data_IF_534032609023
#
_entry.id   IF_534032609023
#
_cell.length_a   1.000
_cell.length_b   1.000
_cell.length_c   1.000
_cell.angle_alpha   90.00
_cell.angle_beta   90.00
_cell.angle_gamma   90.00
#
_symmetry.space_group_name_H-M   'P 1'
#
loop_
_entity.id
_entity.type
_entity.pdbx_description
1 polymer ?
#
# COMPACT_ATOMS: atom_id res chain seq x y z
N UNK A 1 -13.18 3.30 -12.85
CA UNK A 1 -12.62 3.93 -11.47
C UNK A 1 -10.94 3.36 -11.73
N UNK A 2 -10.05 4.57 -12.00
CA UNK A 2 -9.10 4.33 -12.44
C UNK A 2 -8.27 3.58 -10.48
N UNK A 3 -7.95 2.12 -10.97
CA UNK A 3 -7.21 2.09 -9.88
C UNK A 3 -5.64 1.37 -10.09
N UNK A 4 -4.84 2.07 -8.73
CA UNK A 4 -3.11 1.51 -8.67
C UNK A 4 -2.57 0.69 -7.46
N UNK A 5 -1.94 -0.64 -8.05
CA UNK A 5 -1.72 -1.40 -8.03
C UNK A 5 0.05 -0.69 -7.58
N UNK A 6 -0.04 -1.31 -5.90
CA UNK A 6 1.88 -1.19 -5.50
C UNK A 6 2.01 -2.55 -4.25
N UNK A 7 2.88 -2.42 -4.74
CA UNK A 7 3.67 -3.20 -3.63
C UNK A 7 4.50 -3.10 -2.32
N UNK A 8 3.84 -2.99 -0.92
CA UNK A 8 4.79 -2.37 -0.09
C UNK A 8 5.66 -3.57 0.26
N UNK A 9 7.13 -3.09 0.64
CA UNK A 9 8.42 -3.99 1.14
C UNK A 9 8.74 -3.85 2.50
N UNK A 10 7.68 -2.23 2.98
CA UNK A 10 7.76 -2.03 4.42
C UNK A 10 6.39 -1.33 5.05
N UNK A 11 6.33 -1.61 6.13
CA UNK A 11 5.12 -0.79 6.56
C UNK A 11 5.69 -0.04 7.84
N UNK A 12 4.94 1.01 8.24
CA UNK A 12 5.47 1.70 9.60
C UNK A 12 4.07 2.58 10.36
N UNK A 13 3.39 1.65 10.99
CA UNK A 13 2.39 2.67 11.50
C UNK A 13 2.59 4.01 12.40
N UNK A 14 1.56 4.81 12.39
CA UNK A 14 1.81 6.01 12.72
C UNK A 14 0.47 6.65 13.84
N UNK A 15 0.95 6.66 15.23
CA UNK A 15 -0.31 7.00 16.01
C UNK A 15 0.34 8.32 17.16
N UNK A 16 -1.10 8.68 17.24
CA UNK A 16 -1.08 10.14 18.07
C UNK A 16 -0.85 9.83 19.45
N UNK A 17 -0.98 11.39 20.22
CA UNK A 17 -0.32 11.09 21.50
C UNK A 17 -1.73 9.96 22.59
N UNK A 18 -3.07 10.04 21.63
CA UNK A 18 -4.08 9.47 22.26
C UNK A 18 -3.86 7.83 22.26
N UNK A 19 -2.88 7.50 20.98
CA UNK A 19 -2.81 5.94 20.57
C UNK A 19 -3.54 5.77 19.24
N UNK A 20 -4.49 6.94 18.98
CA UNK A 20 -5.00 6.37 17.76
C UNK A 20 -3.98 6.35 16.60
N UNK A 21 -4.48 5.30 15.19
CA UNK A 21 -3.41 5.40 14.14
C UNK A 21 -4.36 6.66 13.66
N UNK A 22 -3.17 7.31 13.14
CA UNK A 22 -2.93 8.42 12.24
C UNK A 22 -2.67 7.98 11.12
N UNK A 23 -2.27 7.18 10.73
CA UNK A 23 -1.37 7.33 9.13
C UNK A 23 -0.72 6.17 9.17
N UNK A 24 -0.56 5.79 8.16
CA UNK A 24 0.71 4.00 7.71
C UNK A 24 1.27 5.00 6.66
N UNK A 25 3.09 5.12 7.09
CA UNK A 25 4.10 4.90 6.26
C UNK A 25 4.36 3.68 5.58
N UNK A 26 4.82 3.78 4.60
CA UNK A 26 5.29 2.36 3.57
C UNK A 26 6.43 3.33 2.59
N UNK A 27 7.28 1.82 1.94
CA UNK A 27 8.12 1.78 1.01
C UNK A 27 7.64 0.73 0.10
N UNK A 28 7.21 1.06 -1.60
CA UNK A 28 7.21 0.24 -2.47
C UNK A 28 8.44 -0.66 -2.84
N UNK A 29 8.19 -1.54 -3.73
CA UNK A 29 9.07 -1.96 -4.28
C UNK A 29 10.38 -1.54 -5.04
N UNK A 30 9.87 -0.56 -5.64
CA UNK A 30 10.65 0.33 -6.43
C UNK A 30 11.12 1.61 -5.62
N UNK A 31 10.90 1.72 -4.34
CA UNK A 31 11.60 2.46 -3.40
C UNK A 31 11.26 3.88 -3.07
N UNK A 32 9.75 3.72 -3.17
CA UNK A 32 8.89 5.31 -3.60
C UNK A 32 8.02 5.13 -2.06
N UNK A 33 8.47 6.14 -1.63
CA UNK A 33 7.56 6.49 -0.11
C UNK A 33 6.32 6.38 0.02
N UNK A 34 5.62 5.72 0.70
CA UNK A 34 3.94 6.02 0.52
C UNK A 34 3.27 6.42 2.01
N UNK A 35 2.08 7.32 2.16
CA UNK A 35 1.89 7.59 3.61
C UNK A 35 0.45 7.34 2.36
N UNK A 36 -0.24 6.46 4.19
CA UNK A 36 -1.68 6.44 4.03
C UNK A 36 -2.34 7.13 4.86
N UNK A 37 -3.10 8.48 4.77
CA UNK A 37 -3.66 9.19 5.53
C UNK A 37 -5.16 8.12 6.52
N UNK A 38 -5.30 8.43 7.52
CA UNK A 38 -6.14 7.70 8.37
C UNK A 38 -7.46 8.32 8.54
N UNK A 39 -8.66 8.36 8.24
CA UNK A 39 -9.56 9.05 8.63
C UNK A 39 -10.83 8.27 9.11
N UNK A 40 -11.78 8.58 10.08
CA UNK A 40 -12.33 7.98 10.67
C UNK A 40 -13.21 6.85 10.21
N UNK A 41 -13.42 6.69 8.64
CA UNK A 41 -14.04 5.54 8.05
C UNK A 41 -13.05 4.64 7.36
N UNK A 42 -11.73 5.15 6.97
CA UNK A 42 -10.48 4.24 6.39
C UNK A 42 -9.32 3.56 7.46
N UNK A 43 -10.07 4.29 9.17
CA UNK A 43 -9.33 3.45 10.02
C UNK A 43 -9.25 1.77 10.42
N UNK A 44 -10.30 1.26 10.38
CA UNK A 44 -10.02 -0.43 9.99
C UNK A 44 -9.66 -0.78 8.52
N UNK A 45 -9.52 -0.17 7.74
CA UNK A 45 -8.69 -1.32 6.70
C UNK A 45 -6.97 -0.95 6.60
N UNK A 46 -7.04 0.61 7.30
CA UNK A 46 -5.30 0.84 7.92
C UNK A 46 -4.75 0.00 9.53
N UNK A 47 -5.89 -0.58 10.24
CA UNK A 47 -5.70 -0.80 11.15
C UNK A 47 -5.20 -2.02 10.24
N UNK A 48 -6.31 -3.43 9.44
CA UNK A 48 -5.51 -4.34 8.69
C UNK A 48 -4.20 -4.04 8.06
N UNK A 49 -3.56 -3.22 7.85
CA UNK A 49 -2.33 -2.91 7.26
C UNK A 49 -1.62 -3.03 8.60
N UNK A 50 -1.61 -2.75 9.84
CA UNK A 50 -0.65 -2.92 10.74
C UNK A 50 -0.10 -4.42 10.92
N UNK A 51 -1.49 -5.17 10.80
CA UNK A 51 -1.13 -6.51 11.17
C UNK A 51 -0.75 -7.36 10.01
N UNK A 52 -0.53 -7.03 8.85
CA UNK A 52 0.36 -7.51 7.59
C UNK A 52 1.40 -7.63 7.70
N UNK A 53 2.16 -8.94 7.18
CA UNK A 53 3.47 -8.93 7.20
C UNK A 53 4.03 -8.41 5.58
N UNK A 54 4.86 -7.58 5.62
CA UNK A 54 5.71 -7.60 4.41
C UNK A 54 6.65 -8.44 3.79
N UNK A 55 6.75 -8.40 2.15
CA UNK A 55 5.69 -7.74 1.48
C UNK A 55 4.49 -7.90 1.39
N UNK A 56 3.87 -7.12 0.58
CA UNK A 56 2.12 -7.36 0.76
C UNK A 56 2.06 -6.23 -0.98
N UNK A 57 0.85 -6.83 -1.41
CA UNK A 57 0.20 -5.96 -2.50
C UNK A 57 -1.31 -5.87 -2.03
N UNK A 58 -1.18 -4.50 -2.66
CA UNK A 58 -2.21 -3.31 -2.52
C UNK A 58 -2.93 -2.97 -3.64
N UNK A 59 -4.13 -2.56 -3.87
CA UNK A 59 -5.11 -1.80 -4.66
C UNK A 59 -5.30 -0.88 -4.48
N UNK A 60 -5.40 0.43 -4.56
CA UNK A 60 -6.52 1.74 -4.47
C UNK A 60 -6.48 2.44 -5.24
N UNK A 61 -7.59 2.98 -5.20
CA UNK A 61 -8.24 3.80 -5.97
C UNK A 61 -7.86 5.33 -6.35
N UNK A 62 -7.47 5.91 -5.05
CA UNK A 62 -6.93 7.02 -5.33
C UNK A 62 -5.53 7.18 -5.01
N UNK A 63 -4.85 8.05 -5.92
CA UNK A 63 -3.24 8.51 -5.09
C UNK A 63 -3.38 10.08 -5.37
N UNK A 64 -2.56 10.77 -4.44
CA UNK A 64 -1.54 11.72 -4.64
C UNK A 64 -0.24 12.10 -4.87
N UNK A 65 0.31 12.66 -5.54
CA UNK A 65 2.15 13.05 -5.60
C UNK A 65 2.14 14.16 -5.63
N UNK A 66 2.60 14.43 -3.87
CA UNK A 66 2.57 15.71 -3.86
C UNK A 66 4.09 16.31 -4.13
N UNK A 67 5.06 15.38 -4.18
CA UNK A 67 6.43 15.78 -4.22
C UNK A 67 6.65 14.48 -5.62
N UNK A 68 7.78 14.77 -6.05
CA UNK A 68 8.75 13.60 -6.98
C UNK A 68 9.12 12.59 -6.34
N UNK A 69 8.17 11.21 -6.43
CA UNK A 69 8.58 10.44 -5.62
C UNK A 69 8.18 10.17 -4.63
N UNK A 70 7.41 10.63 -3.91
CA UNK A 70 6.26 10.45 -3.27
C UNK A 70 4.57 9.77 -3.32
N UNK A 71 4.45 9.51 -2.68
CA UNK A 71 2.50 8.69 -2.68
C UNK A 71 2.38 8.95 -1.72
N UNK A 72 1.05 9.82 -1.95
CA UNK A 72 -0.19 10.25 -0.68
C UNK A 72 -1.49 9.27 -0.87
N UNK A 73 -1.80 8.57 -0.41
CA UNK A 73 -3.17 7.82 -0.28
C UNK A 73 -4.20 8.52 0.73
N UNK A 74 -5.27 9.40 0.41
CA UNK A 74 -5.96 10.41 1.25
C UNK A 74 -7.10 9.31 2.03
N UNK A 75 -7.23 9.44 3.33
CA UNK A 75 -7.97 8.99 3.96
C UNK A 75 -9.28 8.47 3.49
N UNK A 76 -9.84 9.03 2.90
CA UNK A 76 -11.41 8.47 1.98
C UNK A 76 -11.08 7.72 0.58
N UNK A 77 -9.61 7.59 0.43
CA UNK A 77 -9.88 6.49 -0.49
C UNK A 77 -10.16 4.54 -0.47
N UNK A 78 -10.51 4.30 -1.35
CA UNK A 78 -10.41 2.54 -1.17
C UNK A 78 -9.34 1.85 -1.14
N UNK A 79 -8.74 1.15 -0.09
CA UNK A 79 -7.57 0.52 0.01
C UNK A 79 -8.56 -1.31 -0.28
N UNK A 80 -7.58 -1.93 -0.59
CA UNK A 80 -7.82 -3.86 -1.04
C UNK A 80 -6.57 -4.15 -0.16
N UNK A 81 -6.47 -4.95 0.44
CA UNK A 81 -4.77 -5.69 0.25
C UNK A 81 -5.63 -7.13 -0.61
N UNK A 82 -4.83 -7.14 -1.44
CA UNK A 82 -4.52 -8.42 -2.07
C UNK A 82 -3.84 -9.45 -1.71
N UNK A 83 -4.80 -10.88 -1.34
CA UNK A 83 -4.63 -12.01 -0.88
C UNK A 83 -3.66 -12.90 -1.32
N UNK A 84 -2.06 -12.18 -1.15
CA UNK A 84 -1.08 -12.95 -1.42
C UNK A 84 0.17 -13.62 -0.57
N UNK A 85 0.80 -14.87 -0.80
CA UNK A 85 1.16 -15.08 0.40
C UNK A 85 2.63 -13.96 0.42
N UNK A 86 3.23 -13.54 1.40
CA UNK A 86 4.28 -12.78 1.17
C UNK A 86 5.47 -13.28 1.17
N UNK A 87 5.52 -14.33 1.65
CA UNK A 87 6.58 -15.36 0.72
C UNK A 87 7.15 -15.56 -0.94
N UNK A 88 5.98 -15.85 -0.99
CA UNK A 88 5.23 -15.89 -2.78
C UNK A 88 5.43 -14.29 -3.30
N UNK A 89 5.39 -13.48 -2.76
CA UNK A 89 5.52 -12.23 -3.25
C UNK A 89 7.10 -11.30 -3.30
N UNK A 90 7.60 -12.15 -2.43
CA UNK A 90 9.16 -11.77 -1.67
C UNK A 90 10.19 -12.79 -3.10
N UNK A 91 9.40 -13.56 -3.34
CA UNK A 91 10.32 -15.10 -4.25
C UNK A 91 10.42 -13.72 -5.55
N UNK A 92 8.99 -13.26 -5.75
CA UNK A 92 8.83 -12.57 -7.28
C UNK A 92 9.53 -11.16 -7.04
N UNK A 93 9.88 -10.51 -5.71
CA UNK A 93 10.72 -9.60 -5.52
C UNK A 93 12.20 -9.89 -6.08
N UNK A 94 12.53 -10.85 -5.41
CA UNK A 94 14.28 -11.73 -5.69
C UNK A 94 14.57 -11.78 -6.50
N UNK A 95 13.42 -12.39 -7.98
CA UNK A 95 13.86 -12.23 -9.44
C UNK A 95 13.22 -11.10 -9.67
N UNK A 96 13.06 -9.58 -9.51
CA UNK A 96 13.13 -8.96 -10.20
C UNK A 96 11.75 -8.80 -10.80
N UNK A 97 10.52 -9.21 -10.35
CA UNK A 97 9.69 -9.62 -11.37
C UNK A 97 8.60 -8.97 -10.58
N UNK A 98 8.22 -8.12 -10.03
CA UNK A 98 7.57 -7.12 -9.09
C UNK A 98 6.68 -6.27 -10.17
N UNK A 99 7.47 -5.34 -11.31
CA UNK A 99 7.15 -4.50 -12.13
C UNK A 99 6.10 -5.33 -12.53
N UNK A 100 6.45 -6.61 -13.37
CA UNK A 100 5.42 -7.43 -13.94
C UNK A 100 4.02 -8.09 -13.43
N UNK A 101 4.51 -8.57 -12.08
CA UNK A 101 3.29 -8.82 -11.37
C UNK A 101 2.29 -7.06 -11.13
N UNK A 102 2.74 -6.10 -10.98
CA UNK A 102 1.78 -5.16 -10.91
C UNK A 102 1.08 -4.19 -12.19
N UNK A 103 2.09 -4.75 -13.33
CA UNK A 103 1.34 -4.96 -14.63
C UNK A 103 -0.05 -5.70 -15.05
N UNK A 104 0.42 -7.01 -14.65
CA UNK A 104 -0.54 -8.48 -14.86
C UNK A 104 -1.59 -7.91 -14.28
N UNK A 105 -1.50 -7.43 -12.92
CA UNK A 105 -2.80 -7.15 -11.80
C UNK A 105 -3.21 -5.98 -12.73
N UNK A 106 -2.76 -4.82 -13.04
CA UNK A 106 -3.19 -3.52 -13.66
C UNK A 106 -4.29 -3.86 -14.80
N UNK A 107 -4.23 -5.08 -15.30
CA UNK A 107 -4.69 -5.39 -16.90
C UNK A 107 -6.23 -5.70 -16.02
N UNK A 108 -5.97 -6.56 -15.03
CA UNK A 108 -7.46 -7.48 -14.77
C UNK A 108 -8.56 -6.42 -13.57
N UNK A 109 -7.94 -5.34 -13.62
CA UNK A 109 -8.75 -3.96 -12.98
C UNK A 109 -9.82 -3.13 -14.13
N UNK A 110 -10.96 -3.06 -13.43
CA UNK A 110 -11.79 -2.41 -14.18
C UNK A 110 -11.73 -0.91 -14.89
#
# INVERSE_FOLDING_TARGET
MMQHAMILTRIVPERGVDGALLAVSGVTHDGRAVRFEAQAEQRINLTSLEYQRAPLLLLVDRIYEPFSGAISVPGDALLSIVPLPPDHLKELLDRHEGDQLLQAVSLQLP
#
